data_IF_758568695496
#
_entry.id   IF_758568695496
#
_cell.length_a   1.000
_cell.length_b   1.000
_cell.length_c   1.000
_cell.angle_alpha   90.00
_cell.angle_beta   90.00
_cell.angle_gamma   90.00
#
_symmetry.space_group_name_H-M   'P 1'
#
loop_
_entity.id
_entity.type
_entity.pdbx_description
1 polymer ?
#
# COMPACT_ATOMS: atom_id res chain seq x y z
N UNK A 1 6.09 24.18 -2.13
CA UNK A 1 6.69 22.67 -1.52
C UNK A 1 5.66 22.26 -0.93
N UNK A 2 5.62 21.02 -0.90
CA UNK A 2 4.37 20.14 0.06
C UNK A 2 4.90 19.89 1.19
N UNK A 3 4.17 20.02 2.27
CA UNK A 3 4.84 19.76 3.77
C UNK A 3 4.81 18.34 3.94
N UNK A 4 5.98 17.71 4.62
CA UNK A 4 6.30 16.14 5.26
C UNK A 4 5.38 16.13 5.97
N UNK A 5 4.25 15.48 6.48
CA UNK A 5 3.88 15.40 8.09
C UNK A 5 4.34 14.41 8.40
N UNK A 6 4.74 13.61 7.99
CA UNK A 6 5.63 12.18 8.46
C UNK A 6 7.10 13.56 9.78
N UNK A 7 7.64 13.77 8.51
CA UNK A 7 8.60 14.19 8.72
C UNK A 7 8.67 15.45 10.18
N UNK A 8 7.55 16.25 10.41
CA UNK A 8 6.69 17.18 11.27
C UNK A 8 6.88 16.26 12.55
N UNK A 9 5.73 14.64 12.21
CA UNK A 9 5.71 14.16 13.41
C UNK A 9 6.34 13.58 14.13
N UNK A 10 7.85 13.22 13.28
CA UNK A 10 9.09 12.31 13.62
C UNK A 10 8.88 10.85 13.64
N UNK A 11 7.87 10.22 12.85
CA UNK A 11 7.59 9.02 12.45
C UNK A 11 7.69 8.54 10.96
N UNK A 12 8.22 7.04 10.87
CA UNK A 12 8.15 6.51 9.10
C UNK A 12 6.52 6.73 8.97
N UNK A 13 6.75 6.70 7.58
CA UNK A 13 5.39 6.71 6.77
C UNK A 13 4.59 4.75 7.32
N UNK A 14 5.27 4.20 7.48
CA UNK A 14 5.04 2.97 7.94
C UNK A 14 4.21 2.77 9.59
N UNK A 15 4.83 3.84 10.15
CA UNK A 15 3.78 4.19 11.35
C UNK A 15 2.44 3.65 11.90
N UNK A 16 2.10 2.73 12.77
CA UNK A 16 0.93 2.51 12.98
C UNK A 16 0.25 3.91 14.11
N UNK A 17 -1.33 4.13 14.23
CA UNK A 17 -2.14 5.02 14.27
C UNK A 17 -1.47 5.55 16.00
N UNK A 18 -1.31 4.43 16.58
CA UNK A 18 -0.71 4.64 17.90
C UNK A 18 0.62 4.94 18.33
N UNK A 19 1.54 5.02 17.40
CA UNK A 19 2.68 5.62 16.98
C UNK A 19 2.42 6.88 17.01
N UNK A 20 1.74 7.50 15.92
CA UNK A 20 1.39 8.76 15.52
C UNK A 20 1.04 9.60 16.35
N UNK A 21 -0.37 9.29 17.32
CA UNK A 21 -0.90 9.27 18.19
C UNK A 21 0.40 9.81 19.82
N UNK A 22 1.09 9.26 19.87
CA UNK A 22 2.15 9.17 20.97
C UNK A 22 2.84 10.14 20.50
N UNK A 23 3.56 10.20 19.16
CA UNK A 23 4.64 11.19 18.74
C UNK A 23 4.16 12.60 18.90
N UNK A 24 2.80 13.22 18.12
CA UNK A 24 1.90 14.00 18.61
C UNK A 24 2.02 14.67 19.71
N UNK A 25 1.51 13.82 20.90
CA UNK A 25 1.34 13.93 22.35
C UNK A 25 3.29 14.51 22.89
N UNK A 26 3.78 13.76 22.87
CA UNK A 26 5.18 13.75 22.93
C UNK A 26 5.70 15.64 22.08
N UNK A 27 5.70 15.53 21.57
CA UNK A 27 5.95 16.97 20.87
C UNK A 27 5.48 18.42 21.07
N UNK A 28 4.13 17.62 21.18
CA UNK A 28 3.35 18.90 21.90
C UNK A 28 3.42 19.36 23.46
N UNK A 29 3.91 18.29 23.83
CA UNK A 29 3.85 18.21 25.75
C UNK A 29 5.24 18.94 25.57
N UNK A 30 6.35 18.74 24.52
CA UNK A 30 8.31 19.56 24.28
C UNK A 30 7.68 20.83 24.70
N UNK A 31 7.07 21.12 23.64
CA UNK A 31 7.08 22.41 23.61
C UNK A 31 6.47 23.19 24.78
N UNK A 32 5.53 22.97 24.89
CA UNK A 32 4.68 23.22 26.44
C UNK A 32 6.26 23.44 27.42
N UNK A 33 6.78 22.62 27.62
CA UNK A 33 7.97 22.95 28.84
C UNK A 33 8.85 23.84 28.53
N UNK A 34 8.96 24.60 27.13
CA UNK A 34 9.97 25.68 26.83
C UNK A 34 9.57 27.08 26.56
N UNK A 35 9.46 27.79 27.77
CA UNK A 35 8.59 29.01 27.43
C UNK A 35 9.60 30.26 27.13
N UNK A 36 10.82 29.90 26.45
CA UNK A 36 11.93 30.83 26.27
C UNK A 36 12.19 30.72 24.22
N UNK A 37 11.52 30.13 23.96
CA UNK A 37 12.19 30.19 22.31
C UNK A 37 10.78 30.93 21.86
N UNK A 38 10.65 32.56 21.26
CA UNK A 38 10.04 33.28 20.92
C UNK A 38 9.23 32.42 19.01
N UNK A 39 9.27 30.97 18.78
CA UNK A 39 8.63 30.84 17.67
C UNK A 39 7.68 29.44 17.59
N UNK A 40 7.20 29.52 18.81
CA UNK A 40 6.61 28.32 18.80
C UNK A 40 4.89 27.56 18.04
N UNK A 41 4.45 28.87 18.27
CA UNK A 41 2.94 28.75 17.76
C UNK A 41 2.74 28.33 16.05
N UNK A 42 3.79 28.80 15.28
CA UNK A 42 3.88 28.37 13.80
C UNK A 42 4.63 26.30 13.83
N UNK A 43 5.24 26.12 14.66
CA UNK A 43 5.42 25.05 14.81
C UNK A 43 4.62 23.74 15.53
N UNK A 44 3.67 24.83 16.43
CA UNK A 44 2.27 23.75 16.61
C UNK A 44 1.59 23.65 15.84
N UNK A 45 1.03 24.41 15.18
CA UNK A 45 0.23 24.51 13.85
C UNK A 45 0.34 23.36 12.93
N UNK A 46 1.78 23.37 12.50
CA UNK A 46 2.31 22.29 11.77
C UNK A 46 2.66 21.35 11.86
N UNK A 47 2.58 21.11 13.47
CA UNK A 47 2.30 19.88 14.09
C UNK A 47 0.53 19.39 14.25
N UNK A 48 -0.28 19.91 14.53
CA UNK A 48 -1.68 19.87 14.82
C UNK A 48 -2.00 19.72 13.37
N UNK A 49 -1.84 20.16 12.19
CA UNK A 49 -2.13 20.27 11.11
C UNK A 49 -1.48 18.47 10.27
N UNK A 50 -0.50 18.30 10.70
CA UNK A 50 0.20 17.05 10.61
C UNK A 50 -0.77 15.79 10.83
N UNK A 51 -1.05 16.23 12.24
CA UNK A 51 -1.83 15.16 13.30
C UNK A 51 -2.97 14.93 12.73
N UNK A 52 -3.82 15.97 12.18
CA UNK A 52 -4.91 15.87 11.95
C UNK A 52 -5.20 15.63 10.54
N UNK A 53 -4.16 15.46 9.57
CA UNK A 53 -4.36 14.89 8.43
C UNK A 53 -3.85 12.70 8.29
N UNK A 54 -2.47 12.91 9.53
CA UNK A 54 -2.36 11.58 9.59
C UNK A 54 -3.47 10.30 10.73
N UNK A 55 -3.49 11.25 11.40
CA UNK A 55 -5.04 10.92 12.81
C UNK A 55 -5.78 9.71 11.70
N UNK A 56 -6.42 10.35 10.89
CA UNK A 56 -7.39 9.57 10.16
C UNK A 56 -6.54 8.40 8.90
N UNK A 57 -7.02 7.53 9.23
CA UNK A 57 -6.74 6.28 7.84
C UNK A 57 -7.11 7.08 6.37
N UNK A 58 -8.06 7.85 6.70
CA UNK A 58 -8.98 7.91 5.10
C UNK A 58 -7.82 9.40 4.28
N UNK A 59 -7.83 10.50 5.18
CA UNK A 59 -7.37 11.65 5.04
C UNK A 59 -5.69 11.18 5.06
N UNK A 60 -5.08 10.16 5.48
CA UNK A 60 -3.71 9.44 5.64
C UNK A 60 -3.34 8.94 4.12
N UNK A 61 -4.63 8.17 3.68
CA UNK A 61 -4.48 7.79 2.12
C UNK A 61 -4.32 8.38 1.26
N UNK A 62 -5.24 9.73 1.42
CA UNK A 62 -5.78 10.50 0.40
C UNK A 62 -4.15 11.94 0.31
N UNK A 63 -3.67 11.83 1.58
CA UNK A 63 -1.97 12.53 1.98
C UNK A 63 -1.30 11.73 1.00
N UNK A 64 -0.99 10.54 1.27
CA UNK A 64 0.09 9.67 1.04
C UNK A 64 -0.33 9.33 -0.74
N UNK A 65 -1.08 9.37 -1.12
CA UNK A 65 -1.43 9.90 -2.46
C UNK A 65 -1.06 11.05 -3.53
N UNK A 66 -1.19 11.75 -2.32
CA UNK A 66 -0.77 13.23 -3.10
C UNK A 66 0.79 13.07 -3.05
N UNK A 67 1.41 12.58 -1.82
CA UNK A 67 3.08 12.95 -1.50
C UNK A 67 3.60 11.61 -2.52
N UNK A 68 2.75 10.58 -2.78
CA UNK A 68 3.68 9.48 -3.57
C UNK A 68 3.81 10.04 -4.54
N UNK A 69 3.48 11.23 -5.39
CA UNK A 69 3.55 12.27 -7.06
C UNK A 69 4.83 13.23 -6.35
N UNK A 70 5.42 13.58 -5.33
CA UNK A 70 6.69 14.53 -5.66
C UNK A 70 7.09 14.06 -6.47
N UNK A 71 6.80 15.05 -7.77
CA UNK A 71 7.80 15.39 -8.85
C UNK A 71 8.92 16.46 -8.61
N UNK A 72 9.62 16.27 -8.88
CA UNK A 72 10.69 17.10 -8.69
C UNK A 72 11.19 17.69 -9.69
N UNK A 73 10.76 18.80 -9.86
CA UNK A 73 10.61 19.48 -11.20
C UNK A 73 12.11 20.34 -10.73
N UNK A 74 13.13 19.53 -10.69
CA UNK A 74 14.51 20.23 -11.55
C UNK A 74 13.82 20.45 -13.18
N UNK A 75 14.04 21.79 -13.15
CA UNK A 75 13.42 22.82 -14.29
C UNK A 75 14.43 22.20 -15.35
N UNK A 76 14.04 20.78 -16.06
CA UNK A 76 14.70 20.41 -17.74
C UNK A 76 13.55 19.24 -18.47
N UNK A 77 13.59 19.92 -19.16
CA UNK A 77 11.93 19.32 -20.18
C UNK A 77 11.87 17.50 -20.79
N UNK A 78 13.02 17.23 -20.05
CA UNK A 78 13.94 15.50 -20.47
C UNK A 78 13.84 14.57 -19.14
N UNK A 79 13.00 13.74 -18.79
CA UNK A 79 13.41 12.61 -18.36
C UNK A 79 13.18 12.78 -16.92
N UNK A 80 11.78 13.39 -16.07
CA UNK A 80 11.67 13.53 -15.11
C UNK A 80 11.84 12.32 -14.00
N UNK A 81 12.66 12.25 -12.75
CA UNK A 81 12.88 11.01 -12.01
C UNK A 81 11.96 11.01 -10.83
N UNK A 82 11.18 10.09 -10.89
CA UNK A 82 10.05 9.82 -9.51
C UNK A 82 10.76 9.10 -8.59
N UNK A 83 10.52 9.18 -7.43
CA UNK A 83 11.17 8.11 -6.56
C UNK A 83 9.72 7.97 -5.72
N UNK A 84 9.57 6.41 -6.20
CA UNK A 84 8.45 5.52 -4.60
C UNK A 84 9.45 5.01 -3.88
N UNK A 85 8.37 5.33 -2.82
CA UNK A 85 8.49 3.84 -1.92
C UNK A 85 7.58 2.75 -1.80
N UNK A 86 8.39 1.45 -2.03
CA UNK A 86 7.61 0.03 -1.91
C UNK A 86 6.78 0.08 -0.71
N UNK A 87 5.54 -0.17 -0.92
CA UNK A 87 4.51 -0.63 -0.40
C UNK A 87 4.43 -1.92 0.95
N UNK A 88 5.75 -2.44 0.10
CA UNK A 88 5.96 -4.08 0.74
C UNK A 88 7.52 -4.32 1.15
N UNK A 89 8.28 -3.47 0.77
CA UNK A 89 9.47 -3.64 1.49
C UNK A 89 9.98 -1.83 2.00
N UNK A 90 9.43 -1.14 1.46
CA UNK A 90 10.14 0.06 2.01
C UNK A 90 10.89 0.76 1.33
N UNK A 91 11.92 0.19 0.11
CA UNK A 91 12.53 0.09 -0.62
C UNK A 91 12.38 1.84 -1.65
N UNK A 92 13.15 3.07 -1.60
CA UNK A 92 12.66 3.70 -2.41
C UNK A 92 13.56 3.63 -3.87
N UNK A 93 12.64 3.59 -4.72
CA UNK A 93 13.32 3.45 -5.94
C UNK A 93 13.02 4.83 -7.04
N UNK A 94 13.89 4.75 -7.58
CA UNK A 94 14.16 5.84 -8.51
C UNK A 94 13.34 5.10 -10.04
N UNK A 95 12.44 5.84 -10.26
CA UNK A 95 11.40 5.62 -11.79
C UNK A 95 11.52 6.47 -12.71
N UNK A 96 11.84 6.27 -13.88
CA UNK A 96 11.60 7.34 -15.00
C UNK A 96 10.44 7.38 -15.71
N UNK A 97 9.57 7.94 -15.91
CA UNK A 97 8.51 8.07 -16.69
C UNK A 97 8.48 8.54 -18.02
N UNK A 98 8.63 7.39 -19.34
CA UNK A 98 8.28 7.81 -20.81
C UNK A 98 6.97 8.35 -20.83
N UNK A 99 6.72 8.84 -21.58
CA UNK A 99 5.53 9.12 -21.76
C UNK A 99 4.26 7.85 -22.45
N UNK A 100 5.03 7.00 -22.22
CA UNK A 100 4.36 5.02 -23.15
C UNK A 100 3.57 4.51 -21.57
N UNK A 101 2.13 4.29 -21.28
CA UNK A 101 1.42 3.87 -20.42
C UNK A 101 1.48 2.73 -20.52
N UNK A 102 1.52 1.77 -21.31
CA UNK A 102 2.59 0.58 -21.56
C UNK A 102 3.47 0.32 -20.38
N UNK A 103 4.75 0.29 -20.55
CA UNK A 103 5.78 1.15 -19.23
C UNK A 103 5.20 0.60 -18.25
N UNK A 104 4.37 1.93 -17.65
CA UNK A 104 3.74 1.60 -16.44
C UNK A 104 3.93 0.00 -15.32
N UNK A 105 3.27 -0.31 -16.34
CA UNK A 105 2.68 -1.66 -16.27
C UNK A 105 3.28 -2.48 -15.74
N UNK A 106 4.47 -2.53 -16.05
CA UNK A 106 5.93 -3.63 -15.48
C UNK A 106 6.97 -2.88 -15.04
N UNK A 107 6.53 -1.60 -14.65
CA UNK A 107 7.02 -1.24 -13.19
C UNK A 107 7.13 -2.11 -12.10
N UNK A 108 8.12 -2.19 -11.07
CA UNK A 108 8.00 -3.05 -10.00
C UNK A 108 9.51 -2.85 -9.16
N UNK A 109 9.10 -2.74 -7.93
CA UNK A 109 10.66 -2.39 -7.14
C UNK A 109 11.73 -3.57 -7.62
N UNK A 110 12.74 -2.56 -7.46
CA UNK A 110 13.98 -3.06 -7.96
C UNK A 110 14.53 -4.19 -6.77
N UNK A 111 14.23 -4.19 -5.43
CA UNK A 111 14.50 -4.97 -4.50
C UNK A 111 13.45 -6.23 -4.08
N UNK A 112 12.38 -5.73 -4.28
CA UNK A 112 11.44 -6.70 -3.75
C UNK A 112 10.07 -7.57 -4.88
N UNK A 113 10.33 -6.59 -6.16
CA UNK A 113 9.42 -7.06 -7.33
C UNK A 113 8.10 -6.75 -7.51
N UNK A 114 7.86 -6.01 -5.94
CA UNK A 114 6.57 -5.58 -5.97
C UNK A 114 5.87 -4.94 -7.39
N UNK A 115 4.76 -4.86 -8.04
CA UNK A 115 4.42 -4.04 -8.68
C UNK A 115 4.12 -2.77 -8.08
N UNK A 116 4.42 -1.20 -8.95
CA UNK A 116 3.73 0.17 -8.37
C UNK A 116 2.59 0.35 -8.82
N UNK A 117 1.98 -0.10 -10.12
CA UNK A 117 1.02 0.54 -10.39
C UNK A 117 0.18 -0.88 -10.77
N UNK A 118 -1.35 -0.89 -10.26
CA UNK A 118 -2.10 -1.86 -10.98
C UNK A 118 -2.54 -1.10 -12.45
N UNK A 119 -2.77 -1.72 -13.02
CA UNK A 119 -3.04 -1.75 -14.05
C UNK A 119 -3.99 -0.26 -14.94
N UNK A 120 -3.88 0.57 -15.32
CA UNK A 120 -4.98 1.83 -15.95
C UNK A 120 -6.72 1.57 -15.50
N UNK A 121 -7.17 2.61 -14.49
CA UNK A 121 -8.34 2.65 -14.71
C UNK A 121 -8.41 4.38 -14.51
N UNK A 122 -9.17 5.09 -15.51
CA UNK A 122 -9.74 6.53 -15.51
C UNK A 122 -9.88 6.92 -14.13
N UNK A 123 -9.88 7.71 -13.87
CA UNK A 123 -10.49 8.30 -12.58
C UNK A 123 -11.69 8.70 -12.76
N UNK A 124 -12.15 8.77 -14.15
CA UNK A 124 -13.66 8.93 -14.44
C UNK A 124 -14.39 7.25 -14.43
N UNK A 125 -13.78 6.61 -15.09
CA UNK A 125 -14.56 4.86 -14.88
C UNK A 125 -14.75 4.69 -12.93
N UNK A 126 -13.63 4.69 -12.31
CA UNK A 126 -13.68 4.40 -11.15
C UNK A 126 -14.77 5.36 -10.18
N UNK A 127 -15.46 6.66 -10.57
CA UNK A 127 -16.22 6.97 -10.26
C UNK A 127 -17.84 6.91 -10.77
N UNK A 128 -18.04 5.95 -11.73
CA UNK A 128 -19.23 5.11 -12.48
C UNK A 128 -19.55 3.89 -11.78
N UNK A 129 -18.51 3.38 -11.54
CA UNK A 129 -18.73 1.84 -10.92
C UNK A 129 -18.26 1.82 -8.95
N UNK A 130 -19.70 3.00 -8.74
CA UNK A 130 -19.98 2.57 -7.50
C UNK A 130 -20.47 1.09 -7.01
N UNK A 131 -20.67 0.09 -7.82
CA UNK A 131 -21.21 -0.95 -8.07
C UNK A 131 -20.59 -2.25 -7.52
N UNK A 132 -20.81 -2.71 -6.83
CA UNK A 132 -19.99 -3.67 -6.38
C UNK A 132 -19.32 -4.61 -7.09
N UNK A 133 -18.17 -4.74 -7.24
CA UNK A 133 -17.46 -5.36 -8.09
C UNK A 133 -17.67 -6.97 -8.11
N UNK A 134 -18.08 -7.19 -9.24
CA UNK A 134 -18.23 -8.77 -9.73
C UNK A 134 -17.51 -9.79 -8.71
N UNK A 135 -17.51 -11.04 -8.00
CA UNK A 135 -16.63 -11.21 -7.30
C UNK A 135 -16.51 -12.91 -8.40
N UNK A 136 -15.83 -13.84 -8.81
CA UNK A 136 -15.58 -14.73 -9.27
C UNK A 136 -14.84 -15.82 -8.13
N UNK A 137 -16.08 -16.96 -8.02
CA UNK A 137 -15.15 -17.81 -7.42
C UNK A 137 -14.12 -18.82 -8.24
N UNK A 138 -13.27 -18.88 -7.43
CA UNK A 138 -11.97 -19.39 -7.60
C UNK A 138 -11.89 -20.50 -6.57
N UNK A 139 -11.17 -21.81 -7.42
CA UNK A 139 -9.96 -23.00 -6.16
C UNK A 139 -8.69 -22.89 -6.77
N UNK A 140 -8.04 -22.36 -6.69
CA UNK A 140 -6.62 -21.92 -7.35
C UNK A 140 -5.31 -21.73 -6.38
N UNK A 141 -4.14 -22.44 -5.62
CA UNK A 141 -3.55 -22.41 -4.91
C UNK A 141 -2.68 -20.91 -5.10
N UNK A 142 -2.12 -20.47 -4.09
CA UNK A 142 -2.01 -18.50 -4.08
C UNK A 142 -0.67 -18.98 -3.06
N UNK A 143 0.61 -18.42 -3.33
CA UNK A 143 1.67 -17.91 -2.18
C UNK A 143 1.86 -16.52 -1.57
N UNK A 144 1.86 -16.67 -0.70
CA UNK A 144 1.56 -14.74 0.18
C UNK A 144 3.27 -14.83 1.22
N UNK A 145 3.66 -13.68 1.93
CA UNK A 145 4.31 -13.13 2.02
C UNK A 145 3.78 -12.06 2.99
N UNK A 146 4.22 -11.86 4.37
CA UNK A 146 3.73 -11.00 5.37
C UNK A 146 4.99 -9.70 5.27
N UNK A 147 6.26 -10.54 5.46
CA UNK A 147 7.50 -9.60 5.52
C UNK A 147 8.38 -9.70 4.66
N UNK A 148 8.36 -8.96 4.28
CA UNK A 148 10.05 -8.76 3.36
C UNK A 148 11.00 -9.94 3.44
N UNK A 149 11.69 -10.74 2.80
CA UNK A 149 12.66 -11.57 3.23
C UNK A 149 11.93 -12.89 4.02
N UNK A 150 10.92 -12.90 4.19
CA UNK A 150 10.00 -13.60 5.15
C UNK A 150 9.88 -15.16 4.44
N UNK A 151 9.25 -16.29 5.27
CA UNK A 151 8.69 -17.10 4.31
C UNK A 151 7.32 -17.15 2.89
N UNK A 152 7.38 -17.39 2.25
CA UNK A 152 6.13 -18.01 1.74
C UNK A 152 5.53 -18.92 2.23
N UNK A 153 4.35 -18.16 2.67
CA UNK A 153 3.09 -19.12 3.23
C UNK A 153 2.13 -19.32 1.71
N UNK A 154 1.38 -21.00 1.97
CA UNK A 154 0.28 -21.27 0.86
C UNK A 154 -0.99 -21.06 1.46
N UNK A 155 -1.69 -20.95 0.43
CA UNK A 155 -3.38 -20.62 0.89
C UNK A 155 -4.30 -20.66 -0.69
N UNK A 156 -5.35 -21.21 -0.98
CA UNK A 156 -6.40 -21.35 -1.66
C UNK A 156 -7.03 -20.27 -1.43
N UNK A 157 -7.14 -19.69 -2.79
CA UNK A 157 -8.34 -18.82 -3.42
C UNK A 157 -9.93 -19.32 -3.14
N UNK A 158 -10.96 -18.49 -2.42
CA UNK A 158 -12.29 -18.41 -2.74
C UNK A 158 -13.02 -18.11 -3.55
N UNK A 159 -12.66 -16.31 -3.63
CA UNK A 159 -13.31 -15.52 -4.71
C UNK A 159 -11.97 -14.75 -4.79
N UNK A 160 -11.81 -14.26 -6.03
CA UNK A 160 -11.59 -12.44 -6.39
C UNK A 160 -12.17 -11.88 -7.04
N UNK A 161 -12.07 -10.29 -6.87
CA UNK A 161 -12.30 -9.21 -7.92
C UNK A 161 -11.18 -8.59 -8.33
N UNK A 162 -11.35 -7.34 -9.22
CA UNK A 162 -10.77 -6.59 -9.51
C UNK A 162 -9.94 -5.61 -8.27
N UNK A 163 -10.38 -5.33 -7.51
CA UNK A 163 -10.35 -5.24 -5.97
C UNK A 163 -9.91 -5.24 -4.76
N UNK A 164 -9.71 -7.30 -4.71
CA UNK A 164 -9.04 -7.77 -3.59
C UNK A 164 -10.12 -9.68 -4.03
N UNK A 165 -9.03 -10.13 -2.68
CA UNK A 165 -9.44 -11.46 -3.20
C UNK A 165 -9.91 -12.16 -1.23
N UNK A 166 -10.55 -13.60 -1.07
CA UNK A 166 -10.81 -14.24 -0.21
C UNK A 166 -10.07 -15.89 -1.14
N UNK A 167 -9.12 -15.88 0.54
CA UNK A 167 -8.11 -16.61 0.70
C UNK A 167 -8.62 -17.79 1.90
N UNK A 168 -8.46 -18.99 1.93
CA UNK A 168 -8.10 -19.40 3.31
C UNK A 168 -6.27 -19.82 3.19
N UNK A 169 -6.03 -20.18 4.70
CA UNK A 169 -4.86 -20.64 5.06
C UNK A 169 -4.23 -20.99 6.47
N UNK A 170 -3.31 -21.62 7.35
CA UNK A 170 -3.19 -21.75 8.19
C UNK A 170 -2.95 -20.27 9.51
N UNK A 171 -2.34 -19.15 8.52
CA UNK A 171 -1.97 -18.20 9.14
C UNK A 171 -2.83 -17.00 9.11
N UNK A 172 -2.89 -16.57 10.89
CA UNK A 172 -4.08 -15.51 10.80
C UNK A 172 -2.87 -14.35 10.45
N UNK A 173 -3.73 -13.36 9.78
CA UNK A 173 -3.73 -12.09 9.15
C UNK A 173 -4.23 -11.07 9.77
N UNK A 174 -3.30 -9.82 10.75
CA UNK A 174 -3.76 -8.87 11.53
C UNK A 174 -4.29 -8.11 10.31
N UNK A 175 -5.72 -7.63 11.04
CA UNK A 175 -6.59 -6.19 10.35
C UNK A 175 -5.17 -5.22 10.23
N UNK A 176 -5.53 -4.81 8.84
CA UNK A 176 -4.55 -4.05 8.16
C UNK A 176 -3.52 -4.44 7.64
N UNK A 177 -2.46 -5.54 8.12
CA UNK A 177 -1.62 -6.15 7.51
C UNK A 177 -0.93 -6.01 5.85
N UNK A 178 -0.02 -5.62 5.80
CA UNK A 178 0.32 -5.71 4.35
C UNK A 178 1.09 -6.95 4.01
N UNK A 179 0.23 -7.80 2.69
CA UNK A 179 1.39 -8.95 2.60
C UNK A 179 0.92 -8.96 0.52
N UNK A 180 2.55 -9.56 0.52
CA UNK A 180 2.68 -10.04 -1.07
C UNK A 180 1.85 -11.29 -1.65
N UNK A 181 1.34 -10.95 -2.46
CA UNK A 181 0.67 -12.55 -2.83
C UNK A 181 1.06 -12.51 -4.23
N UNK A 182 1.08 -13.96 -4.67
CA UNK A 182 1.45 -14.37 -6.02
C UNK A 182 0.31 -15.47 -6.37
N UNK A 183 0.38 -16.04 -7.07
CA UNK A 183 -0.16 -17.82 -7.78
C UNK A 183 0.80 -18.62 -7.53
N UNK A 184 1.09 -19.62 -7.09
CA UNK A 184 1.62 -20.53 -6.78
C UNK A 184 2.70 -21.23 -7.77
N UNK A 185 1.99 -21.41 -9.36
CA UNK A 185 2.10 -21.55 -10.55
C UNK A 185 2.40 -20.58 -11.54
N UNK A 186 1.62 -19.67 -11.39
CA UNK A 186 1.47 -18.45 -12.16
C UNK A 186 2.66 -16.86 -11.76
N UNK A 187 2.92 -16.74 -12.73
CA UNK A 187 4.20 -15.65 -12.45
C UNK A 187 3.65 -14.20 -12.75
N UNK A 188 2.59 -14.42 -13.65
CA UNK A 188 1.40 -13.41 -14.53
C UNK A 188 0.66 -12.13 -12.96
N UNK A 189 0.90 -13.22 -11.96
CA UNK A 189 -0.45 -12.50 -10.88
C UNK A 189 0.59 -12.42 -10.11
N UNK A 190 0.66 -10.92 -9.27
CA UNK A 190 1.13 -10.41 -8.02
C UNK A 190 0.76 -9.30 -7.83
N UNK A 191 0.13 -9.21 -6.80
CA UNK A 191 -0.27 -8.46 -5.73
C UNK A 191 0.44 -7.91 -4.24
N UNK A 192 0.20 -6.43 -4.13
CA UNK A 192 0.12 -6.06 -2.60
C UNK A 192 -1.13 -5.64 -2.39
N UNK A 193 -1.37 -6.19 -1.06
CA UNK A 193 -2.96 -6.27 -0.57
C UNK A 193 -2.56 -6.20 0.92
N UNK A 194 -3.99 -5.23 1.49
CA UNK A 194 -4.26 -5.52 2.71
C UNK A 194 -5.28 -5.95 3.24
N UNK A 195 -4.93 -6.70 4.28
CA UNK A 195 -5.66 -7.30 4.75
C UNK A 195 -7.41 -6.82 5.96
N UNK A 196 -8.69 -7.26 5.22
CA UNK A 196 -9.58 -6.06 5.62
C UNK A 196 -10.26 -7.27 7.02
N UNK A 197 -10.26 -8.41 6.80
CA UNK A 197 -11.40 -8.99 7.45
C UNK A 197 -10.10 -10.88 8.05
N UNK A 198 -9.85 -11.41 9.13
CA UNK A 198 -9.16 -12.85 8.83
C UNK A 198 -10.32 -13.50 9.85
N UNK A 199 -10.97 -14.27 9.44
CA UNK A 199 -12.10 -14.94 10.67
C UNK A 199 -11.34 -16.42 10.85
N UNK A 200 -11.25 -16.99 11.94
CA UNK A 200 -10.90 -18.35 12.33
C UNK A 200 -11.71 -19.29 12.53
N UNK A 201 -11.86 -20.49 11.04
CA UNK A 201 -12.94 -21.40 11.71
C UNK A 201 -11.94 -22.95 12.01
N UNK A 202 -12.64 -23.58 12.11
CA UNK A 202 -12.37 -25.25 12.22
C UNK A 202 -13.65 -26.23 11.49
N UNK A 203 -12.84 -26.88 11.17
CA UNK A 203 -13.37 -27.90 10.59
C UNK A 203 -13.14 -29.46 12.14
N UNK A 204 -13.72 -30.54 11.25
CA UNK A 204 -13.70 -31.86 12.52
C UNK A 204 -12.08 -31.81 12.35
N UNK A 205 -10.90 -31.97 11.50
CA UNK A 205 -9.67 -32.24 11.81
C UNK A 205 -8.62 -31.22 11.68
N UNK A 206 -9.15 -29.85 11.35
CA UNK A 206 -8.11 -28.91 11.58
C UNK A 206 -8.88 -27.24 11.73
N UNK A 207 -7.99 -26.57 12.50
CA UNK A 207 -8.21 -24.80 12.48
C UNK A 207 -6.93 -24.08 10.99
N UNK A 208 -7.85 -23.19 10.46
CA UNK A 208 -7.98 -22.75 9.15
C UNK A 208 -8.59 -21.33 9.71
N UNK A 209 -7.53 -19.95 8.89
CA UNK A 209 -8.26 -18.96 8.70
C UNK A 209 -8.90 -18.48 6.98
N UNK A 210 -10.49 -17.65 7.36
CA UNK A 210 -10.31 -16.99 6.07
C UNK A 210 -10.19 -15.49 6.01
N UNK A 211 -8.94 -15.35 5.09
CA UNK A 211 -8.55 -14.02 5.29
C UNK A 211 -9.48 -13.16 4.02
N UNK A 212 -10.30 -11.84 4.07
CA UNK A 212 -10.07 -10.98 2.72
C UNK A 212 -9.37 -9.81 2.87
N UNK A 213 -8.72 -9.86 2.25
CA UNK A 213 -8.05 -8.34 1.15
C UNK A 213 -8.58 -7.37 0.46
N UNK A 214 -7.88 -6.38 0.21
CA UNK A 214 -8.39 -5.35 -0.64
C UNK A 214 -6.61 -5.53 -1.19
N UNK A 215 -6.55 -5.32 -2.41
CA UNK A 215 -5.47 -5.11 -3.71
C UNK A 215 -5.02 -3.24 -3.26
N UNK A 216 -3.24 -3.25 -2.74
CA UNK A 216 -3.23 -1.96 -2.69
C UNK A 216 -2.55 -1.76 -4.52
N UNK A 217 -1.75 -2.49 -4.44
CA UNK A 217 -1.35 -2.79 -6.14
C UNK A 217 -1.51 -4.15 -6.73
N UNK A 218 -1.92 -4.53 -7.94
CA UNK A 218 -1.88 -5.32 -8.76
C UNK A 218 -1.54 -5.82 -10.25
N UNK A 219 -0.59 -6.62 -10.40
CA UNK A 219 -0.44 -6.69 -11.83
C UNK A 219 -0.85 -8.09 -12.12
N UNK A 220 -1.59 -8.41 -13.34
CA UNK A 220 -2.42 -9.16 -13.91
C UNK A 220 -1.39 -8.78 -15.86
N UNK A 221 -0.64 -9.97 -16.04
CA UNK A 221 -0.41 -9.74 -17.20
C UNK A 221 -0.94 -10.66 -17.97
N UNK A 222 -1.35 -10.94 -19.07
CA UNK A 222 -2.31 -11.23 -19.87
C UNK A 222 -1.28 -12.18 -20.58
N UNK A 223 -1.99 -13.35 -20.62
CA UNK A 223 -1.23 -14.89 -21.26
C UNK A 223 -0.68 -13.73 -22.67
N UNK A 224 0.48 -14.05 -22.90
CA UNK A 224 1.63 -13.88 -24.24
C UNK A 224 0.73 -14.95 -25.32
N UNK A 225 0.11 -14.23 -26.05
CA UNK A 225 -0.43 -15.07 -27.07
C UNK A 225 0.59 -15.27 -28.40
N UNK A 226 1.55 -16.33 -27.11
CA UNK A 226 2.14 -17.23 -28.58
C UNK A 226 1.19 -17.93 -29.14
N UNK A 227 1.13 -17.11 -30.82
CA UNK A 227 0.50 -17.98 -31.85
C UNK A 227 2.15 -18.40 -32.23
N UNK A 228 1.67 -19.75 -32.20
CA UNK A 228 3.16 -21.01 -33.17
C UNK A 228 1.52 -21.16 -33.73
#
# INVERSE_FOLDING_TARGET
MNKNYYKILQVDPSAEQAIIKSAFRTLMLELKKHPNCGGEHENAQLINEAYEVLKNPISRKEYDKQNYFEIRNSGERSNSAYYMRCYFCGTINRIYFNADQNQLKSISCGKCHSPFFSQSMDIHEIQKEKRRHTRFKCQFNIQFQIDYGGMWYNGECIDLSSNGMRFISPIHLRMDQIIKIKFKNDRKFQAIAKTVRCIKKATNSQMYYESAITYIEARYEAPSNTQS
#
